data_IF_301427626976
#
_entry.id   IF_301427626976
#
_cell.length_a   1.000
_cell.length_b   1.000
_cell.length_c   1.000
_cell.angle_alpha   90.00
_cell.angle_beta   90.00
_cell.angle_gamma   90.00
#
_symmetry.space_group_name_H-M   'P 1'
#
loop_
_entity.id
_entity.type
_entity.pdbx_description
1 polymer ?
#
# COMPACT_ATOMS: atom_id res chain seq x y z
N UNK A 1 -18.04 10.07 -21.58
CA UNK A 1 -16.12 10.03 -20.93
C UNK A 1 -16.88 9.40 -19.40
N UNK A 2 -16.39 7.66 -19.53
CA UNK A 2 -16.25 6.86 -18.20
C UNK A 2 -15.95 7.16 -17.21
N UNK A 3 -16.69 7.91 -15.91
CA UNK A 3 -16.01 8.52 -14.65
C UNK A 3 -14.76 7.40 -14.22
N UNK A 4 -14.08 7.58 -13.80
CA UNK A 4 -12.90 6.95 -13.49
C UNK A 4 -13.45 6.15 -11.62
N UNK A 5 -13.25 4.60 -11.98
CA UNK A 5 -14.09 4.05 -10.54
C UNK A 5 -13.56 4.61 -9.39
N UNK A 6 -13.80 5.16 -8.16
CA UNK A 6 -12.89 5.29 -7.30
C UNK A 6 -12.33 4.25 -6.81
N UNK A 7 -11.02 4.43 -6.83
CA UNK A 7 -9.95 3.60 -5.92
C UNK A 7 -10.50 2.79 -4.49
N UNK A 8 -11.15 1.60 -4.76
CA UNK A 8 -11.33 1.07 -3.39
C UNK A 8 -9.72 -0.18 -2.86
N UNK A 9 -8.33 0.52 -3.16
CA UNK A 9 -7.64 0.74 -2.32
C UNK A 9 -7.11 0.74 -0.71
N UNK A 10 -8.21 1.75 -0.56
CA UNK A 10 -9.03 1.75 0.67
C UNK A 10 -9.99 1.85 1.40
N UNK A 11 -10.44 1.07 0.89
CA UNK A 11 -12.35 0.63 1.08
C UNK A 11 -12.28 0.69 2.82
N UNK A 12 -11.27 -0.10 3.87
CA UNK A 12 -11.29 -0.33 4.82
C UNK A 12 -11.63 0.88 5.88
N UNK A 13 -11.77 2.23 5.37
CA UNK A 13 -11.51 3.35 6.17
C UNK A 13 -10.48 3.21 7.60
N UNK A 14 -9.75 2.34 7.89
CA UNK A 14 -9.05 2.43 8.78
C UNK A 14 -7.55 2.83 8.54
N UNK A 15 -7.33 3.42 7.68
CA UNK A 15 -6.05 4.05 7.09
C UNK A 15 -6.25 5.83 7.65
N UNK A 16 -5.13 6.62 8.10
CA UNK A 16 -5.13 7.60 8.56
C UNK A 16 -4.27 8.21 7.14
N UNK A 17 -3.32 7.74 6.66
CA UNK A 17 -2.83 8.50 5.51
C UNK A 17 -3.06 7.40 3.82
N UNK A 18 -4.28 7.24 3.43
CA UNK A 18 -4.55 6.31 2.58
C UNK A 18 -3.83 6.61 1.02
N UNK A 19 -3.27 8.04 1.17
CA UNK A 19 -2.51 8.18 0.16
C UNK A 19 -1.23 8.05 -0.09
N UNK A 20 -0.47 8.28 0.87
CA UNK A 20 0.83 7.43 1.62
C UNK A 20 0.88 6.04 1.25
N UNK A 21 0.12 5.00 2.13
CA UNK A 21 0.09 3.76 1.98
C UNK A 21 0.09 3.29 0.32
N UNK A 22 -1.01 3.86 -0.55
CA UNK A 22 -1.05 3.52 -2.10
C UNK A 22 0.33 3.97 -2.60
N UNK A 23 1.31 4.92 -2.16
CA UNK A 23 2.72 5.42 -2.76
C UNK A 23 3.31 4.06 -2.03
N UNK A 24 3.57 3.63 -0.93
CA UNK A 24 4.49 2.84 -0.46
C UNK A 24 4.07 1.80 -1.17
N UNK A 25 3.17 1.20 -1.31
CA UNK A 25 2.26 -0.09 -2.00
C UNK A 25 3.05 -0.37 -3.51
N UNK A 26 2.97 1.17 -4.20
CA UNK A 26 3.51 0.86 -5.94
C UNK A 26 5.13 0.91 -5.65
N UNK A 27 5.52 1.19 -4.65
CA UNK A 27 7.29 1.50 -4.45
C UNK A 27 7.39 0.03 -4.13
N UNK A 28 7.06 -0.54 -3.05
CA UNK A 28 7.04 -1.85 -2.84
C UNK A 28 7.05 -3.21 -3.57
N UNK A 29 5.65 -3.03 -4.52
CA UNK A 29 5.04 -4.34 -5.50
C UNK A 29 6.34 -4.12 -6.32
N UNK A 30 6.73 -2.72 -6.91
CA UNK A 30 7.86 -2.93 -7.97
C UNK A 30 9.21 -3.26 -7.70
N UNK A 31 9.55 -3.39 -6.09
CA UNK A 31 11.10 -3.70 -5.62
C UNK A 31 10.81 -5.09 -5.77
N UNK A 32 12.21 -5.86 -5.72
CA UNK A 32 12.41 -6.77 -5.44
C UNK A 32 12.63 -7.76 -4.03
N UNK A 33 12.32 -6.50 -2.73
CA UNK A 33 12.54 -7.02 -1.68
C UNK A 33 10.70 -7.26 -1.35
N UNK A 34 11.53 -8.50 -0.73
CA UNK A 34 10.25 -9.40 0.09
C UNK A 34 9.70 -10.20 -1.57
N UNK A 35 10.16 -10.20 -2.25
CA UNK A 35 9.44 -11.75 -3.57
C UNK A 35 9.73 -10.67 -5.16
N UNK A 36 9.64 -11.06 -5.98
CA UNK A 36 9.68 -10.83 -7.37
C UNK A 36 9.24 -9.21 -7.92
N UNK A 37 10.15 -8.37 -8.60
CA UNK A 37 9.07 -7.05 -8.89
C UNK A 37 7.78 -7.61 -9.41
N UNK A 38 7.28 -6.62 -9.29
CA UNK A 38 5.85 -6.17 -9.58
C UNK A 38 4.33 -7.51 -9.08
N UNK A 39 5.51 -8.21 -8.18
CA UNK A 39 4.55 -9.48 -7.46
C UNK A 39 3.92 -8.55 -5.89
N UNK A 40 2.69 -9.30 -5.65
CA UNK A 40 2.44 -9.24 -4.56
C UNK A 40 2.10 -10.33 -3.28
N UNK A 41 2.99 -10.09 -2.32
CA UNK A 41 3.61 -11.21 -1.84
C UNK A 41 3.60 -10.84 -0.03
N UNK A 42 3.22 -12.35 0.51
CA UNK A 42 2.89 -11.69 2.07
C UNK A 42 4.01 -11.32 2.37
N UNK A 43 5.42 -11.50 1.80
CA UNK A 43 6.64 -10.54 2.56
C UNK A 43 6.55 -8.94 2.41
N UNK A 44 6.24 -8.99 1.23
CA UNK A 44 5.67 -7.04 0.92
C UNK A 44 4.45 -6.52 1.34
N UNK A 45 3.52 -7.40 1.84
CA UNK A 45 2.61 -6.72 2.63
C UNK A 45 3.06 -6.84 4.50
N UNK A 46 4.18 -7.29 5.15
CA UNK A 46 4.49 -7.15 6.41
C UNK A 46 5.57 -5.73 5.72
N UNK A 47 6.03 -5.93 4.90
CA UNK A 47 7.07 -4.60 4.18
C UNK A 47 5.94 -3.07 4.60
N UNK A 48 5.22 -3.18 3.67
CA UNK A 48 4.02 -2.32 3.62
C UNK A 48 4.22 -1.77 5.10
N UNK A 49 3.38 -3.18 6.11
CA UNK A 49 2.74 -2.40 7.25
C UNK A 49 3.51 -1.59 7.81
N UNK A 50 5.05 -2.33 7.98
CA UNK A 50 6.48 -1.91 8.55
C UNK A 50 6.71 -0.21 8.29
N UNK A 51 6.61 -0.35 6.90
CA UNK A 51 7.15 1.11 6.06
C UNK A 51 5.87 2.23 6.30
N UNK A 52 4.75 1.64 6.44
CA UNK A 52 3.73 2.90 6.83
C UNK A 52 3.92 3.25 7.99
N UNK A 53 3.71 2.19 8.88
CA UNK A 53 3.94 2.72 10.54
C UNK A 53 4.87 3.58 10.62
N UNK A 54 6.10 3.33 10.34
CA UNK A 54 7.47 3.83 10.15
C UNK A 54 7.17 5.53 9.34
N UNK A 55 6.43 5.50 8.45
CA UNK A 55 6.01 6.90 7.96
C UNK A 55 5.40 7.43 8.57
N UNK A 56 4.79 7.14 9.52
CA UNK A 56 3.53 7.95 10.66
C UNK A 56 2.34 7.96 9.96
N UNK A 57 2.38 6.62 9.46
CA UNK A 57 0.94 6.04 8.61
C UNK A 57 -0.14 5.36 9.87
N UNK A 58 -1.02 5.23 10.42
CA UNK A 58 -1.76 4.80 11.71
C UNK A 58 -2.94 4.11 11.09
N UNK A 59 -3.53 3.28 12.12
CA UNK A 59 -4.94 2.93 11.57
C UNK A 59 -5.70 3.55 12.56
N UNK A 60 -7.18 3.28 12.24
CA UNK A 60 -8.55 3.37 12.92
C UNK A 60 -9.02 2.46 13.65
#
# INVERSE_FOLDING_TARGET
>A
MKKKAKSKVNAAGNYTKPGMRAALFKKIKAGSKGGDPGEWSARKAQLLAVQYKKAGGGYK
#
